data_IF_451115713564
#
_entry.id   IF_451115713564
#
_cell.length_a   1.000
_cell.length_b   1.000
_cell.length_c   1.000
_cell.angle_alpha   90.00
_cell.angle_beta   90.00
_cell.angle_gamma   90.00
#
_symmetry.space_group_name_H-M   'P 1'
#
loop_
_entity.id
_entity.type
_entity.pdbx_description
1 polymer ?
#
# COMPACT_ATOMS: atom_id res chain seq x y z
N UNK A 1 5.40 24.09 6.45
CA UNK A 1 4.71 22.89 5.38
C UNK A 1 3.20 23.49 6.19
N UNK A 2 2.66 23.73 5.51
CA UNK A 2 0.48 23.52 5.87
C UNK A 2 0.12 22.33 5.58
N UNK A 3 -0.44 22.21 6.83
CA UNK A 3 -0.95 20.88 7.04
C UNK A 3 -2.64 21.26 6.74
N UNK A 4 -3.22 20.31 6.18
CA UNK A 4 -4.46 19.98 5.85
C UNK A 4 -5.04 19.39 6.56
N UNK A 5 -6.52 19.78 7.45
CA UNK A 5 -7.70 19.13 8.24
C UNK A 5 -8.28 18.34 7.82
N UNK A 6 -8.88 17.13 8.08
CA UNK A 6 -9.39 16.39 7.90
C UNK A 6 -10.78 16.93 7.51
N UNK A 7 -11.56 16.10 6.35
CA UNK A 7 -12.94 16.70 5.80
C UNK A 7 -14.21 15.59 6.40
N UNK A 8 -13.69 14.57 6.52
CA UNK A 8 -13.82 13.12 7.68
C UNK A 8 -13.73 12.33 8.69
N UNK A 9 -14.45 11.95 9.35
CA UNK A 9 -13.60 10.99 10.31
C UNK A 9 -13.10 10.14 10.25
N UNK A 10 -12.96 9.78 9.10
CA UNK A 10 -11.92 8.72 8.82
C UNK A 10 -10.26 9.30 8.39
N UNK A 11 -9.86 10.49 7.93
CA UNK A 11 -9.08 11.39 7.51
C UNK A 11 -8.43 11.63 9.09
N UNK A 12 -7.10 11.71 8.51
CA UNK A 12 -5.69 12.34 9.53
C UNK A 12 -5.83 13.91 8.99
N UNK A 13 -4.95 14.53 9.84
CA UNK A 13 -3.72 15.95 9.22
C UNK A 13 -3.17 15.31 8.45
N UNK A 14 -2.41 15.65 7.55
CA UNK A 14 -1.84 15.54 6.42
C UNK A 14 -0.87 16.35 5.71
N UNK A 15 0.28 16.88 5.70
CA UNK A 15 1.08 17.80 4.98
C UNK A 15 0.53 18.11 3.76
N UNK A 16 0.37 19.42 3.35
CA UNK A 16 -0.45 19.50 1.93
C UNK A 16 0.13 18.93 0.94
N UNK A 17 1.60 19.33 0.62
CA UNK A 17 2.01 18.83 -0.22
C UNK A 17 2.30 17.47 -0.38
N UNK A 18 2.51 16.48 0.26
CA UNK A 18 1.64 15.40 0.35
C UNK A 18 0.63 14.73 -0.12
N UNK A 19 -0.25 15.38 0.58
CA UNK A 19 -1.18 15.57 -0.10
C UNK A 19 -1.74 15.55 -1.33
N UNK A 20 -1.32 16.45 -1.70
CA UNK A 20 -1.43 16.91 -3.15
C UNK A 20 -0.67 15.98 -4.01
N UNK A 21 0.53 16.25 -3.95
CA UNK A 21 1.71 14.98 -4.38
C UNK A 21 1.21 13.26 -5.10
N UNK A 22 0.46 13.01 -3.47
CA UNK A 22 0.30 11.43 -3.40
C UNK A 22 -1.41 11.25 -4.48
N UNK A 23 -2.53 12.60 -4.50
CA UNK A 23 -3.58 12.42 -5.26
C UNK A 23 -3.20 12.60 -6.70
N UNK A 24 -2.06 13.09 -7.22
CA UNK A 24 -1.66 13.52 -8.06
C UNK A 24 -1.32 12.42 -8.85
N UNK A 25 -0.36 11.93 -8.01
CA UNK A 25 0.26 10.11 -8.25
C UNK A 25 -0.75 9.00 -8.20
N UNK A 26 -1.55 8.44 -7.54
CA UNK A 26 -2.56 7.66 -7.27
C UNK A 26 -3.82 8.00 -8.67
N UNK A 27 -4.46 8.97 -7.84
CA UNK A 27 -5.50 9.29 -9.29
C UNK A 27 -5.45 9.24 -11.01
N UNK A 28 -4.45 9.18 -11.14
CA UNK A 28 -3.76 9.00 -12.65
C UNK A 28 -4.52 7.56 -13.38
N UNK A 29 -5.51 7.53 -14.47
CA UNK A 29 -5.77 6.46 -14.71
C UNK A 29 -4.59 4.98 -15.06
N UNK A 30 -3.70 5.32 -15.07
CA UNK A 30 -2.45 4.31 -15.20
C UNK A 30 -1.92 3.80 -14.16
N UNK A 31 -2.58 4.45 -12.70
CA UNK A 31 -2.28 3.83 -11.40
C UNK A 31 -3.65 3.71 -10.94
N UNK A 32 -4.58 2.95 -11.62
CA UNK A 32 -6.24 2.83 -11.12
C UNK A 32 -6.11 0.97 -11.33
N UNK A 33 -5.66 0.98 -12.27
CA UNK A 33 -5.29 -0.27 -12.75
C UNK A 33 -6.29 -1.21 -11.99
N UNK A 34 -5.89 -3.23 -11.75
CA UNK A 34 -6.43 -3.58 -11.13
C UNK A 34 -6.74 -3.70 -9.62
N UNK A 35 -6.15 -2.42 -9.00
CA UNK A 35 -6.16 -2.37 -7.96
C UNK A 35 -7.35 -2.01 -6.70
N UNK A 36 -8.63 -2.40 -7.50
CA UNK A 36 -9.99 -2.83 -6.86
C UNK A 36 -10.00 -2.90 -5.22
N UNK A 37 -8.81 -3.84 -5.22
CA UNK A 37 -8.90 -4.66 -3.74
C UNK A 37 -8.24 -3.61 -2.69
N UNK A 38 -7.69 -2.30 -3.00
CA UNK A 38 -7.25 -1.19 -2.45
C UNK A 38 -8.33 0.16 -2.53
N UNK A 39 -9.18 0.41 -3.39
CA UNK A 39 -10.32 1.03 -3.63
C UNK A 39 -11.65 0.16 -3.18
N UNK A 40 -11.35 -0.56 -2.07
CA UNK A 40 -13.01 -1.09 -1.85
C UNK A 40 -14.18 -0.63 -1.94
N UNK A 41 -13.87 0.62 -1.02
CA UNK A 41 -14.67 2.11 -0.68
C UNK A 41 -14.66 3.25 -1.60
N UNK A 42 -13.85 3.32 -2.75
CA UNK A 42 -13.74 4.04 -3.84
C UNK A 42 -14.84 4.26 -4.48
N UNK A 43 -15.14 5.25 -5.25
CA UNK A 43 -15.63 5.26 -6.43
C UNK A 43 -15.36 4.85 -7.85
N UNK A 44 -16.42 4.67 -9.08
CA UNK A 44 -16.21 3.75 -10.30
C UNK A 44 -14.31 4.30 -10.68
N UNK A 45 -13.42 4.48 -11.52
CA UNK A 45 -12.54 4.83 -12.23
C UNK A 45 -12.97 5.48 -12.90
N UNK A 46 -13.68 5.96 -13.67
CA UNK A 46 -14.08 7.19 -14.42
C UNK A 46 -14.22 8.33 -14.14
N UNK A 47 -15.16 8.19 -12.51
CA UNK A 47 -14.98 9.73 -11.23
C UNK A 47 -13.53 9.84 -10.69
N UNK A 48 -13.11 8.94 -10.32
CA UNK A 48 -11.51 9.14 -10.23
C UNK A 48 -10.59 9.49 -11.09
N UNK A 49 -10.82 9.51 -12.23
CA UNK A 49 -10.41 10.39 -13.10
C UNK A 49 -10.78 12.00 -13.97
N UNK A 50 -11.94 11.65 -13.31
CA UNK A 50 -12.69 12.73 -13.49
C UNK A 50 -11.98 13.92 -12.41
N UNK A 51 -11.88 13.56 -11.12
CA UNK A 51 -11.51 13.86 -10.20
C UNK A 51 -9.94 14.60 -10.09
N UNK A 52 -9.29 13.43 -10.94
CA UNK A 52 -7.89 14.01 -10.95
C UNK A 52 -7.93 15.12 -12.72
N UNK A 53 -8.49 14.61 -13.13
CA UNK A 53 -8.50 15.65 -14.48
C UNK A 53 -8.27 17.36 -13.85
N UNK A 54 -9.61 17.41 -13.30
CA UNK A 54 -10.06 18.46 -12.73
C UNK A 54 -8.71 19.50 -11.24
N UNK A 55 -8.28 18.25 -11.00
CA UNK A 55 -7.02 18.62 -9.77
C UNK A 55 -5.76 19.32 -11.16
N UNK A 56 -5.42 18.25 -11.95
CA UNK A 56 -4.53 18.84 -13.00
C UNK A 56 -4.77 19.85 -13.76
N UNK A 57 -6.02 20.01 -14.30
CA UNK A 57 -5.95 21.50 -14.75
C UNK A 57 -5.88 22.52 -13.99
N UNK A 58 -6.36 22.17 -12.61
CA UNK A 58 -5.91 23.28 -11.74
C UNK A 58 -4.38 23.69 -11.44
N UNK A 59 -3.32 22.66 -11.76
CA UNK A 59 -1.82 22.38 -11.67
C UNK A 59 -1.46 23.20 -12.80
N UNK A 60 -2.13 22.71 -14.16
CA UNK A 60 -2.12 23.44 -15.63
C UNK A 60 -2.07 25.11 -15.38
N UNK A 61 -2.98 25.49 -14.60
CA UNK A 61 -3.31 26.79 -14.56
C UNK A 61 -2.29 27.63 -13.86
N UNK A 62 -1.63 27.31 -13.29
CA UNK A 62 -0.62 27.68 -11.97
C UNK A 62 0.50 27.46 -13.00
N UNK A 63 0.70 26.43 -13.62
CA UNK A 63 2.07 26.13 -14.55
C UNK A 63 2.12 26.93 -16.09
N UNK A 64 0.86 27.84 -16.31
CA UNK A 64 0.74 28.09 -17.85
C UNK A 64 1.51 28.94 -18.11
N UNK A 65 2.51 29.70 -17.51
CA UNK A 65 3.61 30.84 -18.32
C UNK A 65 5.16 29.90 -17.56
N UNK A 66 5.04 28.48 -17.46
CA UNK A 66 6.27 27.48 -17.19
C UNK A 66 5.99 26.02 -18.19
N UNK A 67 6.62 26.46 -19.63
CA UNK A 67 6.26 25.64 -20.33
C UNK A 67 7.27 24.15 -20.09
N UNK A 68 8.49 23.59 -19.49
CA UNK A 68 8.90 23.51 -18.63
C UNK A 68 8.29 22.40 -17.95
N UNK A 69 7.39 23.09 -17.03
CA UNK A 69 6.80 22.66 -15.56
C UNK A 69 5.59 22.12 -16.51
N UNK A 70 4.79 22.26 -17.65
CA UNK A 70 3.67 21.57 -18.39
C UNK A 70 4.64 20.41 -18.65
N UNK A 71 5.91 20.37 -19.22
CA UNK A 71 6.44 19.43 -20.25
C UNK A 71 6.62 18.17 -19.05
N UNK A 72 7.12 18.90 -17.65
CA UNK A 72 7.51 17.54 -16.80
C UNK A 72 6.38 17.02 -16.03
N UNK A 73 4.89 17.72 -16.19
CA UNK A 73 3.62 17.64 -14.95
C UNK A 73 2.68 16.38 -16.50
N UNK A 74 3.09 16.68 -17.66
CA UNK A 74 2.98 15.43 -18.98
C UNK A 74 3.39 13.83 -18.55
N UNK A 75 4.54 14.38 -18.57
CA UNK A 75 5.69 12.71 -18.06
C UNK A 75 5.67 12.52 -17.11
N UNK A 76 5.32 12.90 -16.03
CA UNK A 76 5.21 12.54 -14.51
C UNK A 76 3.69 11.41 -14.87
N UNK A 77 2.44 12.14 -15.16
CA UNK A 77 0.84 11.26 -15.87
C UNK A 77 1.89 9.74 -16.42
N UNK A 78 2.65 10.21 -17.16
CA UNK A 78 3.06 8.35 -17.84
C UNK A 78 3.58 7.84 -17.16
N UNK A 79 3.97 7.87 -15.80
CA UNK A 79 4.98 6.71 -14.73
C UNK A 79 4.13 5.55 -14.98
N UNK A 80 4.86 4.83 -14.32
CA UNK A 80 4.38 3.42 -13.79
C UNK A 80 3.41 3.18 -12.63
N UNK A 81 2.37 2.29 -12.56
CA UNK A 81 1.42 2.52 -11.45
C UNK A 81 2.22 2.45 -10.03
N UNK A 82 3.26 2.08 -9.79
CA UNK A 82 4.12 1.81 -8.57
C UNK A 82 5.12 3.23 -8.29
N UNK A 83 5.21 4.13 -9.10
CA UNK A 83 5.46 5.47 -9.63
C UNK A 83 5.71 6.01 -7.94
N UNK A 84 6.69 6.55 -7.04
CA UNK A 84 6.73 7.02 -5.82
C UNK A 84 6.24 8.63 -6.08
N UNK A 85 5.05 8.94 -5.45
CA UNK A 85 4.79 10.06 -5.31
C UNK A 85 5.58 11.27 -5.04
N UNK A 86 6.36 11.42 -4.22
CA UNK A 86 7.99 12.24 -3.57
C UNK A 86 8.28 12.54 -5.47
N UNK A 87 8.14 12.00 -6.37
CA UNK A 87 8.62 12.37 -7.69
C UNK A 87 7.93 13.57 -8.33
N UNK A 88 6.65 14.09 -7.63
CA UNK A 88 5.76 15.15 -8.04
C UNK A 88 6.33 16.53 -6.86
N UNK A 89 6.82 16.48 -6.09
CA UNK A 89 6.92 17.21 -5.15
C UNK A 89 8.07 18.36 -5.46
N UNK A 90 8.83 17.93 -7.04
CA UNK A 90 9.48 18.72 -7.06
C UNK A 90 8.68 19.80 -8.44
N UNK A 91 7.70 19.28 -8.87
CA UNK A 91 6.59 20.27 -9.56
C UNK A 91 5.94 20.43 -9.09
N UNK A 92 5.22 19.95 -7.60
CA UNK A 92 4.19 20.94 -6.55
C UNK A 92 4.82 21.92 -6.26
N UNK A 93 6.15 21.81 -5.62
CA UNK A 93 6.81 22.86 -4.85
C UNK A 93 7.38 24.19 -5.92
N UNK A 94 7.43 23.93 -6.99
CA UNK A 94 8.20 24.89 -7.83
C UNK A 94 6.94 25.31 -8.48
N UNK A 95 5.83 25.05 -8.52
CA UNK A 95 4.43 25.76 -8.90
C UNK A 95 4.18 26.05 -7.70
N UNK A 96 3.93 26.15 -6.65
CA UNK A 96 3.36 26.60 -5.00
C UNK A 96 2.35 25.47 -5.28
N UNK A 97 1.53 24.59 -5.96
CA UNK A 97 1.00 24.36 -5.87
C UNK A 97 0.10 23.63 -4.68
N UNK A 98 0.97 23.17 -3.71
CA UNK A 98 0.76 22.62 -2.19
C UNK A 98 0.23 24.58 -1.32
N UNK A 99 0.20 25.40 -1.87
CA UNK A 99 0.03 26.78 -1.07
C UNK A 99 -1.74 26.57 -1.27
N UNK A 100 -2.23 26.30 -2.80
CA UNK A 100 -3.29 26.84 -3.50
C UNK A 100 -4.31 26.47 -2.92
N UNK A 101 -5.65 26.92 -2.34
CA UNK A 101 -6.71 26.48 -1.36
C UNK A 101 -7.26 25.48 -2.61
N UNK A 102 -7.44 25.99 -3.99
CA UNK A 102 -8.52 25.11 -5.18
C UNK A 102 -7.54 23.98 -5.40
N UNK A 103 -5.95 23.36 -5.09
CA UNK A 103 -5.41 22.70 -5.49
C UNK A 103 -5.55 21.88 -4.32
N UNK A 104 -5.64 21.97 -3.08
CA UNK A 104 -5.64 20.83 -1.90
C UNK A 104 -7.18 20.82 -2.30
N UNK A 105 -8.18 21.72 -2.23
CA UNK A 105 -9.56 20.97 -2.36
C UNK A 105 -9.52 20.23 -3.49
N UNK A 106 -9.02 20.23 -4.94
CA UNK A 106 -9.41 19.20 -5.34
C UNK A 106 -8.55 17.95 -5.34
N UNK A 107 -7.17 18.12 -4.54
CA UNK A 107 -6.49 16.76 -3.97
C UNK A 107 -7.46 16.21 -3.09
N UNK A 108 -8.50 17.19 -1.98
CA UNK A 108 -9.15 16.12 -1.42
C UNK A 108 -10.31 15.38 -2.16
N UNK A 109 -10.72 16.25 -3.50
CA UNK A 109 -11.91 15.06 -3.84
C UNK A 109 -11.68 14.05 -4.55
N UNK A 110 -10.33 13.83 -5.28
CA UNK A 110 -9.70 12.70 -5.53
C UNK A 110 -9.27 12.01 -4.27
N UNK A 111 -8.75 11.99 -3.45
CA UNK A 111 -9.04 11.57 -2.17
C UNK A 111 -10.02 10.85 -1.56
N UNK A 112 -11.53 11.17 -1.88
CA UNK A 112 -12.35 10.90 -1.47
C UNK A 112 -13.28 10.40 -2.37
N UNK A 113 -12.81 10.50 -3.64
CA UNK A 113 -13.21 9.87 -4.77
C UNK A 113 -12.51 7.96 -4.71
N UNK A 114 -11.17 8.03 -4.48
CA UNK A 114 -10.33 6.68 -4.10
C UNK A 114 -10.49 6.49 -2.75
N UNK A 115 -11.44 6.49 -2.07
CA UNK A 115 -11.92 5.82 -0.95
C UNK A 115 -11.13 5.93 0.57
N UNK A 116 -11.37 5.87 1.74
CA UNK A 116 -10.83 5.31 2.96
C UNK A 116 -9.97 4.58 3.42
N UNK A 117 -10.00 3.71 2.86
CA UNK A 117 -8.96 2.42 2.51
C UNK A 117 -7.86 2.71 1.90
N UNK A 118 -7.93 3.04 0.53
CA UNK A 118 -7.16 3.61 -0.53
C UNK A 118 -6.32 5.29 0.73
N UNK A 119 -6.56 5.85 0.81
CA UNK A 119 -6.40 7.04 2.29
C UNK A 119 -5.60 6.73 3.13
N UNK A 120 -6.35 5.42 3.63
CA UNK A 120 -5.51 5.25 5.15
C UNK A 120 -4.55 4.45 4.60
N UNK A 121 -4.35 3.43 3.74
CA UNK A 121 -2.78 2.68 3.22
C UNK A 121 -2.04 3.87 3.09
N UNK A 122 -2.00 5.02 2.50
CA UNK A 122 -1.16 6.14 2.12
C UNK A 122 -0.69 6.95 3.17
N UNK A 123 -1.46 7.54 4.14
CA UNK A 123 -1.08 8.36 5.26
C UNK A 123 -1.20 8.01 6.37
N UNK A 124 -2.02 6.88 7.05
CA UNK A 124 -2.08 6.20 8.21
C UNK A 124 -0.87 5.21 8.75
N UNK A 125 -0.33 5.29 9.64
CA UNK A 125 0.75 4.41 9.81
C UNK A 125 0.10 3.54 10.46
N UNK A 126 0.70 2.17 10.23
CA UNK A 126 -0.11 0.79 10.57
C UNK A 126 0.40 0.93 12.14
N UNK A 127 -0.44 0.28 12.40
CA UNK A 127 -0.35 0.50 14.59
C UNK A 127 0.54 -0.70 14.45
N UNK A 128 1.73 -0.81 15.02
CA UNK A 128 2.67 -1.53 15.68
C UNK A 128 2.33 -2.16 16.78
N UNK A 129 1.19 -3.23 16.82
CA UNK A 129 0.42 -3.34 18.03
C UNK A 129 1.71 -5.04 18.97
N UNK A 130 1.40 -5.30 20.02
CA UNK A 130 2.05 -6.53 20.46
C UNK A 130 1.40 -7.65 20.20
N UNK A 131 0.24 -7.06 19.64
CA UNK A 131 -0.72 -8.69 18.65
C UNK A 131 0.22 -9.06 17.13
N UNK A 132 0.56 -8.02 16.69
CA UNK A 132 1.20 -8.27 15.63
C UNK A 132 2.91 -8.73 15.65
N UNK A 133 3.11 -8.32 16.73
CA UNK A 133 4.67 -9.20 16.92
C UNK A 133 4.26 -10.31 17.42
N UNK A 134 3.59 -10.42 18.51
CA UNK A 134 2.99 -12.29 18.95
C UNK A 134 2.56 -13.43 17.99
N UNK A 135 2.16 -12.45 16.56
CA UNK A 135 1.73 -13.30 15.66
C UNK A 135 3.26 -14.00 14.68
N UNK A 136 3.95 -12.65 14.09
CA UNK A 136 5.17 -12.34 13.81
C UNK A 136 6.00 -13.81 14.47
N UNK A 137 6.01 -13.90 15.57
CA UNK A 137 6.76 -14.80 16.75
C UNK A 137 6.37 -15.87 16.17
N UNK A 138 4.81 -16.47 15.96
CA UNK A 138 3.93 -17.51 15.97
C UNK A 138 4.37 -18.09 14.40
N UNK A 139 4.59 -17.32 13.42
CA UNK A 139 4.70 -17.94 11.84
C UNK A 139 6.33 -17.82 12.25
N UNK A 140 7.21 -17.34 13.21
CA UNK A 140 8.59 -18.11 12.83
C UNK A 140 8.83 -19.40 13.87
N UNK A 141 7.59 -19.46 14.81
CA UNK A 141 7.77 -20.77 15.84
C UNK A 141 7.23 -21.80 14.79
N UNK A 142 6.32 -21.62 14.19
CA UNK A 142 5.46 -22.69 12.99
C UNK A 142 6.44 -23.37 12.16
N UNK A 143 7.23 -22.31 11.49
CA UNK A 143 8.55 -22.43 10.54
C UNK A 143 9.45 -23.20 11.24
N UNK A 144 9.80 -23.25 12.61
CA UNK A 144 10.90 -23.93 13.49
C UNK A 144 10.45 -25.33 13.33
N UNK A 145 9.31 -25.08 14.50
CA UNK A 145 8.76 -26.65 15.28
C UNK A 145 8.20 -27.50 14.01
N UNK A 146 7.62 -26.90 13.17
CA UNK A 146 7.19 -28.30 12.11
C UNK A 146 8.41 -29.25 11.82
N UNK A 147 9.23 -28.71 11.66
CA UNK A 147 10.48 -29.44 10.80
C UNK A 147 11.12 -30.05 12.11
N UNK A 148 11.56 -29.63 13.19
CA UNK A 148 11.73 -30.48 14.66
C UNK A 148 10.79 -31.95 14.70
N UNK A 149 9.30 -31.34 14.84
CA UNK A 149 8.90 -32.09 14.77
C UNK A 149 8.42 -33.27 14.02
N UNK A 150 8.45 -32.87 12.32
CA UNK A 150 8.82 -33.98 11.32
C UNK A 150 10.10 -34.77 11.59
N UNK A 151 10.50 -34.24 11.63
CA UNK A 151 12.51 -35.29 12.00
C UNK A 151 12.10 -36.05 13.54
N UNK A 152 11.63 -35.42 14.71
CA UNK A 152 11.42 -36.76 16.12
C UNK A 152 10.64 -37.53 15.59
N UNK A 153 9.34 -37.49 14.63
CA UNK A 153 8.35 -38.34 14.60
C UNK A 153 8.99 -39.45 12.91
N UNK A 154 9.86 -39.09 12.59
CA UNK A 154 10.63 -40.18 11.58
C UNK A 154 11.46 -40.61 12.17
N UNK A 155 12.20 -40.43 13.07
CA UNK A 155 13.10 -41.01 14.10
C UNK A 155 12.82 -42.43 14.82
N UNK A 156 11.04 -41.83 15.74
CA UNK A 156 10.35 -42.62 16.33
C UNK A 156 9.50 -43.70 14.78
N UNK A 157 9.13 -42.75 13.81
CA UNK A 157 8.79 -44.01 12.79
C UNK A 157 9.59 -44.96 12.30
N UNK A 158 10.93 -44.41 12.29
CA UNK A 158 12.03 -45.65 11.77
C UNK A 158 12.18 -46.46 12.86
N UNK A 159 12.29 -46.28 13.94
CA UNK A 159 12.47 -46.95 15.59
C UNK A 159 11.25 -48.38 15.27
N UNK A 160 10.40 -47.72 15.27
CA UNK A 160 8.86 -48.54 15.09
C UNK A 160 8.55 -49.21 14.13
N UNK A 161 9.84 -49.46 12.63
CA UNK A 161 10.00 -50.46 11.96
C UNK A 161 9.34 -49.97 10.38
N UNK A 162 8.07 -48.64 10.76
CA UNK A 162 7.63 -47.92 9.31
C UNK A 162 8.42 -47.32 8.77
N UNK A 163 8.13 -48.36 7.14
CA UNK A 163 8.69 -47.64 5.46
C UNK A 163 8.33 -46.63 5.01
N UNK A 164 7.43 -45.73 6.04
CA UNK A 164 7.11 -44.37 5.45
C UNK A 164 7.72 -43.03 6.00
N UNK A 165 8.29 -43.40 7.23
CA UNK A 165 9.19 -42.48 8.17
C UNK A 165 10.19 -41.25 6.88
N UNK A 166 10.05 -41.80 5.75
CA UNK A 166 11.17 -40.76 4.92
C UNK A 166 9.87 -40.06 4.18
N UNK A 167 8.97 -40.34 4.78
CA UNK A 167 8.06 -38.76 3.86
C UNK A 167 7.67 -38.05 5.05
N UNK A 168 7.88 -38.30 6.46
CA UNK A 168 8.37 -37.29 7.08
C UNK A 168 9.43 -36.20 7.33
N UNK A 169 10.61 -36.83 6.98
CA UNK A 169 11.69 -36.09 6.64
C UNK A 169 11.46 -35.20 5.83
N UNK A 170 10.51 -35.84 4.18
CA UNK A 170 10.40 -35.01 3.53
C UNK A 170 9.83 -33.49 3.56
N UNK A 171 8.31 -34.03 4.46
CA UNK A 171 7.88 -33.22 4.85
C UNK A 171 8.28 -31.62 5.66
N UNK A 172 9.23 -32.55 6.90
CA UNK A 172 10.09 -31.15 7.27
C UNK A 172 11.08 -30.37 6.25
N UNK A 173 11.73 -30.96 5.55
CA UNK A 173 11.77 -29.51 4.58
C UNK A 173 11.43 -28.97 3.60
N UNK A 174 10.34 -29.56 3.26
CA UNK A 174 9.28 -28.55 2.60
C UNK A 174 8.25 -28.00 3.52
N UNK A 175 8.45 -28.08 4.36
CA UNK A 175 7.17 -27.39 5.71
C UNK A 175 7.95 -25.83 5.43
N UNK A 176 9.09 -25.29 5.64
CA UNK A 176 9.45 -23.92 5.72
C UNK A 176 9.02 -22.97 4.62
N UNK A 177 9.21 -24.01 3.43
CA UNK A 177 8.91 -22.95 2.39
C UNK A 177 7.27 -23.15 2.16
N UNK A 178 6.24 -24.15 2.84
CA UNK A 178 4.76 -24.06 2.68
C UNK A 178 4.73 -22.81 4.25
N UNK A 179 4.97 -22.62 5.30
CA UNK A 179 4.89 -21.59 6.16
C UNK A 179 5.13 -20.25 5.29
N UNK A 180 6.49 -19.99 4.35
CA UNK A 180 6.85 -18.60 3.70
C UNK A 180 6.04 -18.08 2.58
N UNK A 181 5.32 -18.98 1.99
CA UNK A 181 4.19 -19.12 1.38
C UNK A 181 2.91 -18.56 1.97
N UNK A 182 2.61 -19.24 2.24
CA UNK A 182 1.26 -19.14 3.71
C UNK A 182 1.54 -17.92 4.16
N UNK A 183 2.51 -17.36 5.13
CA UNK A 183 3.01 -16.08 5.06
C UNK A 183 3.04 -15.05 4.48
N UNK A 184 3.21 -15.12 3.39
CA UNK A 184 3.51 -13.80 2.22
C UNK A 184 2.07 -13.68 1.52
N UNK A 185 1.56 -15.24 1.41
CA UNK A 185 -0.22 -15.15 1.42
C UNK A 185 -1.44 -14.47 2.14
N UNK A 186 -1.04 -14.24 3.83
CA UNK A 186 -1.25 -13.69 4.88
C UNK A 186 -1.10 -12.30 4.85
N UNK A 187 0.38 -11.83 4.34
CA UNK A 187 0.82 -10.12 4.59
C UNK A 187 0.31 -9.55 3.56
N UNK A 188 0.32 -10.20 2.02
CA UNK A 188 -0.60 -9.22 0.56
C UNK A 188 -1.53 -9.34 1.28
N UNK A 189 -2.38 -10.31 1.84
CA UNK A 189 -4.45 -9.79 1.91
C UNK A 189 -4.59 -8.71 2.54
N UNK A 190 -3.76 -9.03 3.93
CA UNK A 190 -3.64 -7.59 5.18
C UNK A 190 -3.04 -5.96 4.67
N UNK A 191 -2.13 -6.58 3.67
CA UNK A 191 -1.48 -4.92 2.89
C UNK A 191 -2.74 -4.28 2.21
N UNK A 192 -3.25 -5.16 2.24
CA UNK A 192 -4.72 -4.70 0.90
C UNK A 192 -6.03 -3.54 1.77
N UNK A 193 -5.48 -3.68 3.73
CA UNK A 193 -6.34 -3.30 4.50
C UNK A 193 -5.87 -1.99 5.17
N UNK A 194 -6.04 -1.12 5.61
CA UNK A 194 -5.74 0.27 6.28
C UNK A 194 -5.42 -0.05 7.46
N UNK A 195 -6.58 -0.85 7.68
CA UNK A 195 -7.32 -0.96 9.46
C UNK A 195 -6.30 -2.67 9.72
N UNK A 196 -5.87 -3.46 8.89
CA UNK A 196 -5.37 -4.71 9.14
C UNK A 196 -3.76 -4.14 9.81
N UNK A 197 -3.59 -5.09 11.11
CA UNK A 197 -2.52 -5.00 12.07
C UNK A 197 -1.45 -6.31 11.03
N UNK A 198 -0.20 -5.61 10.47
CA UNK A 198 0.57 -6.46 10.18
C UNK A 198 1.47 -7.19 11.24
N UNK A 199 2.02 -8.78 10.99
CA UNK A 199 3.00 -9.54 11.44
C UNK A 199 3.96 -8.59 11.19
N UNK A 200 4.70 -8.47 12.54
CA UNK A 200 5.98 -7.97 12.77
C UNK A 200 7.20 -8.37 13.79
N UNK A 201 8.47 -8.16 13.46
CA UNK A 201 9.27 -8.75 14.48
C UNK A 201 9.87 -7.43 15.41
#
# INVERSE_FOLDING_TARGET
MRTVPPRHGWQVPVAADALVCAALARGRRTALGDRLEVRRDGMPDDDVVAAHARLRDRVVELARERPDLLARLDRLDELPEDASWTRWQTLVFAVGAHEDPAVVAGALDVWDALGANAYGLQFRDRPRTYKGFLEGRAWLQAAVLGPVAAVLGAVVAHEDGHGWWWLLVVAGLVWPCAVVVAFRASYRRREKSARAELPHF
#
